data_IF_943836863644
#
_entry.id   IF_943836863644
#
_cell.length_a   1.000
_cell.length_b   1.000
_cell.length_c   1.000
_cell.angle_alpha   90.00
_cell.angle_beta   90.00
_cell.angle_gamma   90.00
#
_symmetry.space_group_name_H-M   'P 1'
#
loop_
_entity.id
_entity.type
_entity.pdbx_description
1 polymer ?
#
# COMPACT_ATOMS: atom_id res chain seq x y z
N UNK A 1 -22.25 -12.86 -1.89
CA UNK A 1 -21.20 -11.78 -2.21
C UNK A 1 -21.19 -10.85 -3.30
N UNK A 2 -21.47 -9.75 -3.82
CA UNK A 2 -21.59 -8.89 -4.83
C UNK A 2 -19.98 -8.65 -5.45
N UNK A 3 -19.83 -7.80 -6.51
CA UNK A 3 -18.84 -7.95 -7.24
C UNK A 3 -17.92 -6.80 -6.52
N UNK A 4 -18.86 -6.00 -6.21
CA UNK A 4 -18.28 -4.87 -4.87
C UNK A 4 -17.30 -5.42 -3.69
N UNK A 5 -18.11 -6.27 -2.99
CA UNK A 5 -17.71 -6.79 -1.50
C UNK A 5 -15.82 -7.69 -1.90
N UNK A 6 -16.04 -8.68 -2.99
CA UNK A 6 -14.61 -8.73 -3.26
C UNK A 6 -13.53 -8.09 -3.79
N UNK A 7 -14.00 -6.95 -4.44
CA UNK A 7 -12.92 -5.66 -4.71
C UNK A 7 -12.15 -5.26 -3.05
N UNK A 8 -13.50 -4.85 -2.36
CA UNK A 8 -12.67 -4.71 -1.07
C UNK A 8 -12.26 -5.29 -0.27
N UNK A 9 -12.18 -6.60 -0.37
CA UNK A 9 -12.06 -7.28 0.44
C UNK A 9 -10.76 -7.81 0.22
N UNK A 10 -9.99 -7.42 -1.32
CA UNK A 10 -8.35 -7.27 -1.91
C UNK A 10 -8.02 -6.14 -1.32
N UNK A 11 -8.84 -5.17 -1.72
CA UNK A 11 -7.92 -3.72 -0.82
C UNK A 11 -7.83 -3.53 0.38
N UNK A 12 -8.26 -4.63 1.30
CA UNK A 12 -8.24 -4.76 2.90
C UNK A 12 -7.04 -5.89 2.74
N UNK A 13 -6.82 -6.97 2.45
CA UNK A 13 -5.85 -7.46 2.42
C UNK A 13 -4.39 -7.26 1.78
N UNK A 14 -4.76 -6.71 0.78
CA UNK A 14 -3.24 -5.98 0.48
C UNK A 14 -3.26 -4.89 1.01
N UNK A 15 -3.90 -4.38 1.91
CA UNK A 15 -3.72 -3.09 3.00
C UNK A 15 -2.98 -3.63 4.48
N UNK A 16 -2.87 -4.76 4.22
CA UNK A 16 -2.29 -5.64 5.29
C UNK A 16 -1.36 -6.28 4.89
N UNK A 17 -0.56 -6.64 3.86
CA UNK A 17 0.41 -7.10 3.51
C UNK A 17 1.16 -5.74 3.17
N UNK A 18 1.13 -4.20 2.72
CA UNK A 18 1.81 -3.10 2.69
C UNK A 18 2.13 -2.69 4.10
N UNK A 19 1.45 -2.69 5.26
CA UNK A 19 1.74 -2.37 6.78
C UNK A 19 2.42 -3.44 7.25
N UNK A 20 2.18 -4.98 7.18
CA UNK A 20 3.49 -5.66 7.67
C UNK A 20 4.55 -5.40 7.10
N UNK A 21 4.85 -5.28 5.36
CA UNK A 21 6.31 -5.06 4.86
C UNK A 21 6.72 -4.16 5.51
N UNK A 22 6.10 -2.78 5.16
CA UNK A 22 6.10 -1.72 5.41
C UNK A 22 6.50 -0.86 7.11
N UNK A 23 6.15 -2.24 7.91
CA UNK A 23 5.74 -1.59 9.45
C UNK A 23 5.32 -0.22 9.94
N UNK A 24 4.26 -0.02 8.55
CA UNK A 24 3.38 1.10 9.34
C UNK A 24 2.04 0.84 9.51
N UNK A 25 0.91 1.68 9.85
CA UNK A 25 -0.46 1.67 9.84
C UNK A 25 -0.93 1.09 9.25
N UNK A 26 -2.45 0.42 9.22
CA UNK A 26 -3.48 0.58 8.40
C UNK A 26 -3.91 1.44 7.27
N UNK A 27 -3.88 2.58 8.30
CA UNK A 27 -4.31 3.83 7.47
C UNK A 27 -3.37 4.42 6.69
N UNK A 28 -1.63 4.34 6.72
CA UNK A 28 -1.09 4.76 6.15
C UNK A 28 -0.91 3.71 4.99
N UNK A 29 -1.09 2.29 5.27
CA UNK A 29 -0.54 1.34 4.00
C UNK A 29 -1.60 1.45 3.16
N UNK A 30 -2.89 2.30 3.29
CA UNK A 30 -4.03 2.46 2.72
C UNK A 30 -3.78 3.77 1.81
N UNK A 31 -3.39 4.83 2.54
CA UNK A 31 -2.94 5.72 1.99
C UNK A 31 -1.90 5.80 0.82
N UNK A 32 -1.22 4.93 0.84
CA UNK A 32 0.28 4.13 -0.17
C UNK A 32 -0.45 3.90 -0.80
N UNK A 33 -1.06 2.46 -0.65
CA UNK A 33 -1.96 2.06 -1.88
C UNK A 33 -2.77 3.16 -3.03
N UNK A 34 -3.50 3.76 -2.40
CA UNK A 34 -3.83 5.21 -2.84
C UNK A 34 -2.95 5.93 -4.06
N UNK A 35 -2.03 5.99 -3.65
CA UNK A 35 -0.70 7.54 -3.77
C UNK A 35 -0.22 6.56 -5.22
N UNK A 36 0.31 5.20 -4.72
CA UNK A 36 0.18 3.83 -5.82
C UNK A 36 -0.23 4.07 -6.52
N UNK A 37 -1.55 3.77 -6.74
CA UNK A 37 -2.77 3.82 -7.85
C UNK A 37 -2.80 5.10 -8.83
N UNK A 38 -2.38 6.52 -8.07
CA UNK A 38 -2.86 7.73 -8.68
C UNK A 38 -1.58 7.77 -9.53
N UNK A 39 -0.37 7.89 -9.06
CA UNK A 39 1.12 8.22 -9.58
C UNK A 39 1.34 6.71 -11.29
N UNK A 40 0.99 5.53 -10.69
CA UNK A 40 0.91 5.21 -11.52
C UNK A 40 0.19 4.85 -12.87
N UNK A 41 -1.26 5.64 -12.21
CA UNK A 41 -2.50 5.44 -13.11
C UNK A 41 -2.76 4.06 -13.01
N UNK A 42 -2.76 3.59 -12.50
CA UNK A 42 -2.97 2.25 -12.46
C UNK A 42 -4.39 2.42 -11.23
N UNK A 43 -5.55 1.49 -11.69
CA UNK A 43 -6.57 1.19 -11.03
C UNK A 43 -6.00 0.97 -9.17
N UNK A 44 -6.54 1.72 -8.07
CA UNK A 44 -6.33 1.14 -7.02
C UNK A 44 -6.64 -0.56 -6.68
N UNK A 45 -7.56 -1.23 -7.21
CA UNK A 45 -8.21 -2.30 -7.23
C UNK A 45 -7.22 -3.40 -7.63
N UNK A 46 -6.32 -2.81 -9.32
CA UNK A 46 -5.72 -3.84 -9.86
C UNK A 46 -4.36 -3.73 -9.17
N UNK A 47 -4.08 -2.47 -8.36
CA UNK A 47 -2.67 -2.42 -7.63
C UNK A 47 -3.04 -3.78 -6.82
N UNK A 48 -4.03 -3.80 -5.72
CA UNK A 48 -4.40 -4.10 -4.87
C UNK A 48 -3.83 -5.63 -4.78
N UNK A 49 -4.63 -6.26 -6.44
CA UNK A 49 -4.87 -7.24 -6.68
C UNK A 49 -2.81 -7.62 -7.17
N UNK A 50 -2.20 -6.86 -8.03
CA UNK A 50 -0.45 -7.10 -7.87
C UNK A 50 -0.09 -6.99 -6.83
N UNK A 51 -0.13 -6.78 -5.42
CA UNK A 51 0.33 -6.40 -4.45
C UNK A 51 0.19 -8.02 -3.38
N UNK A 52 -1.26 -8.41 -3.90
CA UNK A 52 -1.70 -9.92 -3.13
C UNK A 52 -0.93 -10.52 -3.89
N UNK A 53 -0.74 -10.91 -4.99
CA UNK A 53 0.01 -11.39 -5.88
C UNK A 53 1.40 -11.50 -5.01
N UNK A 54 1.70 -10.15 -5.07
CA UNK A 54 3.38 -10.12 -4.79
C UNK A 54 3.92 -10.93 -3.59
N UNK A 55 2.72 -11.04 -2.75
CA UNK A 55 2.85 -11.50 -0.81
C UNK A 55 2.99 -13.32 -1.47
N UNK A 56 2.69 -13.64 -2.37
CA UNK A 56 2.60 -15.07 -2.96
C UNK A 56 3.57 -15.47 -3.71
N UNK A 57 4.33 -14.58 -4.39
CA UNK A 57 5.15 -14.93 -5.93
C UNK A 57 6.02 -14.44 -5.74
N UNK A 58 6.47 -13.05 -4.61
CA UNK A 58 7.40 -12.22 -4.58
C UNK A 58 7.71 -11.64 -5.43
N UNK A 59 6.67 -11.61 -6.58
CA UNK A 59 7.07 -10.25 -7.95
C UNK A 59 6.06 -9.62 -7.93
N UNK A 60 7.17 -7.82 -8.03
CA UNK A 60 5.90 -6.91 -7.85
C UNK A 60 6.34 -6.32 -9.09
N UNK A 61 5.93 -5.67 -10.02
CA UNK A 61 6.02 -5.06 -10.87
C UNK A 61 7.14 -3.79 -10.93
N UNK A 62 8.09 -3.65 -11.65
CA UNK A 62 9.22 -2.52 -10.90
C UNK A 62 8.69 -1.17 -10.69
N UNK A 63 7.96 -0.64 -11.53
CA UNK A 63 7.26 0.51 -10.95
C UNK A 63 6.52 0.65 -9.88
N UNK A 64 5.45 -0.22 -9.98
CA UNK A 64 5.09 -0.49 -8.54
C UNK A 64 6.25 -0.63 -7.23
N UNK A 65 7.19 -1.55 -7.31
CA UNK A 65 7.91 -1.46 -6.67
C UNK A 65 8.65 -0.57 -5.82
N UNK A 66 9.04 -0.08 -7.17
CA UNK A 66 9.40 1.47 -6.82
C UNK A 66 8.95 2.66 -6.07
N UNK A 67 7.20 2.52 -6.41
CA UNK A 67 6.68 3.51 -6.27
C UNK A 67 6.36 3.39 -4.80
N UNK A 68 6.56 2.00 -4.26
CA UNK A 68 6.16 1.45 -2.76
C UNK A 68 7.09 1.85 -1.96
N UNK A 69 8.40 1.47 -2.20
CA UNK A 69 9.56 2.28 -1.74
C UNK A 69 9.20 3.25 -1.49
N UNK A 70 9.21 4.45 -2.15
CA UNK A 70 9.14 6.26 -2.38
C UNK A 70 8.29 6.48 -1.68
N UNK A 71 6.78 5.75 -1.21
CA UNK A 71 5.87 5.52 -0.06
C UNK A 71 6.28 5.27 1.14
N UNK A 72 6.62 4.56 1.01
CA UNK A 72 7.48 4.09 2.74
C UNK A 72 8.26 4.96 3.00
N UNK A 73 9.10 5.00 2.39
CA UNK A 73 10.44 5.93 2.66
C UNK A 73 9.79 7.62 3.07
N UNK A 74 9.13 8.12 2.00
CA UNK A 74 8.54 9.60 2.38
C UNK A 74 7.72 9.83 3.76
N UNK A 75 7.12 8.49 4.50
CA UNK A 75 6.83 8.29 5.52
C UNK A 75 7.13 8.05 6.99
N UNK A 76 8.22 7.62 6.55
CA UNK A 76 9.21 7.39 7.58
C UNK A 76 9.95 9.09 8.15
N UNK A 77 9.59 10.21 7.23
CA UNK A 77 9.74 11.38 7.35
C UNK A 77 9.63 12.32 8.52
N UNK A 78 8.91 11.78 9.88
CA UNK A 78 8.63 12.60 11.09
C UNK A 78 9.10 11.74 11.86
N UNK A 79 10.55 11.87 12.86
CA UNK A 79 10.19 11.57 13.69
C UNK A 79 9.57 12.56 14.94
N UNK A 80 9.21 12.09 15.66
CA UNK A 80 9.02 13.01 16.93
C UNK A 80 8.38 14.24 17.10
N UNK A 81 7.62 14.63 17.19
CA UNK A 81 7.30 16.18 18.04
C UNK A 81 6.91 15.99 18.85
N UNK A 82 8.05 15.19 19.97
CA UNK A 82 7.33 15.27 21.37
C UNK A 82 7.33 16.89 21.97
N UNK A 83 6.33 17.10 23.40
CA UNK A 83 6.31 18.04 23.49
C UNK A 83 6.80 18.71 24.36
N UNK A 84 7.82 19.57 24.38
CA UNK A 84 8.14 20.19 25.63
C UNK A 84 8.50 22.07 25.28
N UNK A 85 7.22 22.68 26.17
CA UNK A 85 7.25 23.87 26.76
C UNK A 85 5.96 24.64 27.25
#
# INVERSE_FOLDING_TARGET
MTVTDRAQARLDEATDIVAIVGGVTRERARAVLRAMAAHTRIKEQHVAELVVEWAVSGRLPAELRRELGHQLDTGQGTPAAEPAG
#
